data_IF_882972256416
#
_entry.id   IF_882972256416
#
_cell.length_a   1.000
_cell.length_b   1.000
_cell.length_c   1.000
_cell.angle_alpha   90.00
_cell.angle_beta   90.00
_cell.angle_gamma   90.00
#
_symmetry.space_group_name_H-M   'P 1'
#
loop_
_entity.id
_entity.type
_entity.pdbx_description
1 polymer ?
#
# COMPACT_ATOMS: atom_id res chain seq x y z
N UNK A 1 9.07 17.48 1.78
CA UNK A 1 9.97 16.79 1.26
C UNK A 1 9.23 15.79 0.05
N UNK A 2 8.59 15.01 0.30
CA UNK A 2 7.93 14.11 -0.07
C UNK A 2 6.68 14.45 -0.64
N UNK A 3 6.21 15.74 -1.32
CA UNK A 3 5.15 16.82 -1.18
C UNK A 3 5.79 17.41 -2.89
N UNK A 4 7.04 17.44 -2.90
CA UNK A 4 7.56 18.39 -4.30
C UNK A 4 7.35 17.88 -5.92
N UNK A 5 8.36 18.35 -6.79
CA UNK A 5 8.90 17.26 -7.90
C UNK A 5 10.04 15.95 -7.22
N UNK A 6 9.87 15.10 -8.08
CA UNK A 6 11.12 14.34 -7.44
C UNK A 6 12.41 14.82 -8.17
N UNK A 7 12.45 15.47 -8.85
CA UNK A 7 13.54 16.20 -8.92
C UNK A 7 14.06 16.87 -7.71
N UNK A 8 13.43 17.50 -7.18
CA UNK A 8 13.65 17.59 -5.44
C UNK A 8 14.04 16.59 -4.83
N UNK A 9 14.13 15.75 -4.62
CA UNK A 9 14.74 14.11 -3.51
C UNK A 9 16.01 14.22 -4.35
N UNK A 10 17.13 15.03 -3.75
CA UNK A 10 18.79 14.78 -4.20
C UNK A 10 19.07 15.34 -2.74
N UNK A 11 20.29 14.27 -2.32
CA UNK A 11 21.18 14.72 -1.30
C UNK A 11 21.14 16.14 -0.22
N UNK A 12 21.65 17.14 -1.75
CA UNK A 12 21.62 18.13 -0.86
C UNK A 12 20.23 18.97 -0.26
N UNK A 13 19.37 18.30 -0.95
CA UNK A 13 18.08 18.75 -0.24
C UNK A 13 17.14 18.08 1.40
N UNK A 14 17.77 17.06 1.04
CA UNK A 14 17.97 15.56 2.23
C UNK A 14 18.55 16.42 3.47
N UNK A 15 19.81 16.46 3.23
CA UNK A 15 20.90 17.15 4.65
C UNK A 15 20.27 18.43 4.71
N UNK A 16 19.95 19.56 3.77
CA UNK A 16 20.04 21.12 4.44
C UNK A 16 18.39 21.30 5.13
N UNK A 17 17.67 19.72 5.04
CA UNK A 17 15.86 19.17 5.45
C UNK A 17 16.01 18.74 6.92
N UNK A 18 17.46 17.91 7.05
CA UNK A 18 17.20 16.86 8.17
C UNK A 18 18.38 17.44 8.84
N UNK A 19 19.26 18.38 8.26
CA UNK A 19 19.91 18.66 9.52
C UNK A 19 21.22 17.65 9.60
N UNK A 20 21.72 16.51 8.79
CA UNK A 20 22.17 15.77 8.80
C UNK A 20 23.29 15.94 7.78
N UNK A 21 24.66 15.35 8.29
CA UNK A 21 25.52 15.10 6.99
C UNK A 21 25.58 14.13 6.50
N UNK A 22 25.92 14.26 4.90
CA UNK A 22 26.20 14.05 4.36
C UNK A 22 26.59 12.04 4.01
N UNK A 23 27.61 12.44 4.80
CA UNK A 23 28.92 10.81 5.47
C UNK A 23 27.41 10.48 6.35
N UNK A 24 26.52 10.85 7.47
CA UNK A 24 26.06 9.93 8.20
C UNK A 24 24.92 9.52 7.34
N UNK A 25 24.17 9.92 6.23
CA UNK A 25 22.94 9.43 5.14
C UNK A 25 23.66 8.19 4.79
N UNK A 26 24.86 8.38 4.32
CA UNK A 26 25.75 7.29 3.42
C UNK A 26 25.96 6.23 4.33
N UNK A 27 26.31 6.30 5.63
CA UNK A 27 26.96 5.33 6.00
C UNK A 27 25.54 4.26 7.03
N UNK A 28 24.07 5.18 7.36
CA UNK A 28 23.11 4.27 7.35
C UNK A 28 22.68 3.53 6.36
N UNK A 29 22.45 4.61 5.28
CA UNK A 29 21.85 4.10 4.09
C UNK A 29 22.54 3.20 2.70
N UNK A 30 24.08 3.57 2.61
CA UNK A 30 24.82 3.66 1.78
C UNK A 30 24.11 4.34 0.81
N UNK A 31 23.15 4.45 0.21
CA UNK A 31 23.04 5.55 -1.24
C UNK A 31 21.76 5.81 -0.77
N UNK A 32 21.10 7.33 -1.59
CA UNK A 32 19.76 8.42 -1.20
C UNK A 32 18.42 7.64 -1.64
N UNK A 33 18.77 6.57 -2.82
CA UNK A 33 17.81 5.56 -2.86
C UNK A 33 17.32 4.53 -2.11
N UNK A 34 18.16 3.89 -1.21
CA UNK A 34 17.99 3.19 -0.19
C UNK A 34 16.96 3.76 0.83
N UNK A 35 17.92 4.98 1.28
CA UNK A 35 17.47 5.96 2.29
C UNK A 35 15.61 6.63 1.59
N UNK A 36 15.49 6.79 0.71
CA UNK A 36 13.88 7.14 0.31
C UNK A 36 13.28 5.35 0.83
N UNK A 37 13.70 4.73 -0.65
CA UNK A 37 12.75 2.86 -0.04
C UNK A 37 12.73 2.85 1.42
N UNK A 38 13.78 2.80 1.95
CA UNK A 38 13.22 2.56 3.33
C UNK A 38 12.26 3.28 3.96
N UNK A 39 12.20 4.64 4.19
CA UNK A 39 11.54 6.14 4.34
C UNK A 39 9.82 5.34 3.77
N UNK A 40 9.89 4.78 2.50
CA UNK A 40 8.88 4.99 1.64
C UNK A 40 7.83 3.24 2.57
N UNK A 41 8.95 2.74 2.44
CA UNK A 41 8.43 0.80 3.55
C UNK A 41 8.33 1.15 4.60
N UNK A 42 8.80 1.92 5.40
CA UNK A 42 8.34 2.23 7.03
C UNK A 42 6.98 2.69 6.96
N UNK A 43 7.04 3.62 6.12
CA UNK A 43 5.48 4.86 6.14
C UNK A 43 4.35 3.62 5.96
N UNK A 44 4.67 2.77 4.73
CA UNK A 44 3.61 1.82 3.90
C UNK A 44 3.24 0.78 5.39
N UNK A 45 4.33 0.63 6.17
CA UNK A 45 3.51 -0.43 7.44
C UNK A 45 2.99 0.03 8.55
N UNK A 46 3.52 1.36 8.79
CA UNK A 46 2.37 2.08 9.70
C UNK A 46 0.96 2.52 9.06
N UNK A 47 0.70 2.49 7.35
CA UNK A 47 -0.86 2.31 7.26
C UNK A 47 -1.02 0.86 7.04
N UNK A 48 -0.62 -0.30 6.94
CA UNK A 48 -0.89 -1.37 7.26
C UNK A 48 -1.81 -1.54 8.51
N UNK A 49 -0.90 -0.74 9.73
CA UNK A 49 -1.49 -1.24 10.91
C UNK A 49 -2.21 -0.50 10.94
N UNK A 50 -2.33 0.52 10.70
CA UNK A 50 -3.58 1.32 10.88
C UNK A 50 -5.05 1.00 10.34
N UNK A 51 -4.74 -0.07 8.85
CA UNK A 51 -5.99 -0.66 8.19
C UNK A 51 -5.82 -2.19 9.15
N UNK A 52 -5.22 -2.46 9.91
CA UNK A 52 -5.24 -3.69 10.69
C UNK A 52 -6.62 -3.14 11.85
N UNK A 53 -6.11 -2.75 12.28
CA UNK A 53 -7.54 -1.48 13.56
C UNK A 53 -8.88 -1.21 12.91
N UNK A 54 -8.77 -1.09 11.75
CA UNK A 54 -9.83 -0.52 11.33
C UNK A 54 -10.86 -1.41 10.81
N UNK A 55 -10.11 -2.78 9.97
CA UNK A 55 -10.40 -4.03 9.58
C UNK A 55 -10.92 -4.69 10.89
N UNK A 56 -10.43 -4.83 12.16
CA UNK A 56 -10.81 -5.61 13.14
C UNK A 56 -11.71 -5.31 14.02
N UNK A 57 -12.25 -3.62 13.80
CA UNK A 57 -13.34 -2.80 13.97
C UNK A 57 -14.32 -2.77 13.75
N UNK A 58 -14.18 -3.09 12.57
CA UNK A 58 -15.40 -3.04 11.52
C UNK A 58 -16.93 -3.68 11.49
N UNK A 59 -17.72 -2.88 11.29
CA UNK A 59 -19.18 -3.62 12.13
C UNK A 59 -19.72 -5.05 10.94
N UNK A 60 -19.73 -6.02 11.70
CA UNK A 60 -20.72 -7.39 11.40
C UNK A 60 -21.79 -7.38 10.71
N UNK A 61 -22.20 -6.14 10.71
CA UNK A 61 -23.50 -5.68 10.24
C UNK A 61 -23.33 -5.01 8.55
N UNK A 62 -22.06 -5.05 8.27
CA UNK A 62 -21.84 -4.45 7.11
C UNK A 62 -21.37 -5.74 6.41
N UNK A 63 -21.83 -5.11 4.87
CA UNK A 63 -21.61 -5.62 4.19
C UNK A 63 -20.16 -6.30 3.40
N UNK A 64 -19.30 -7.17 2.97
CA UNK A 64 -18.19 -7.56 2.06
C UNK A 64 -17.66 -6.39 1.00
N UNK A 65 -19.23 -5.74 0.18
CA UNK A 65 -18.62 -4.64 -0.44
C UNK A 65 -18.69 -3.42 0.38
N UNK A 66 -19.05 -2.86 1.49
CA UNK A 66 -18.76 -2.03 2.28
C UNK A 66 -17.23 -2.19 2.65
N UNK A 67 -16.68 -3.57 3.11
CA UNK A 67 -15.52 -3.39 3.94
C UNK A 67 -14.31 -3.11 3.01
N UNK A 68 -14.32 -3.88 1.22
CA UNK A 68 -13.97 -3.46 0.65
C UNK A 68 -13.99 -2.27 -0.06
N UNK A 69 -14.74 -1.77 -0.32
CA UNK A 69 -14.57 -0.28 -0.40
C UNK A 69 -13.98 0.26 0.59
N UNK A 70 -14.83 0.02 1.86
CA UNK A 70 -13.69 1.03 3.03
C UNK A 70 -12.21 0.81 2.91
N UNK A 71 -11.85 -0.32 2.83
CA UNK A 71 -10.35 -0.87 2.35
C UNK A 71 -9.59 -0.11 1.85
N UNK A 72 -10.36 0.39 0.29
CA UNK A 72 -9.87 0.88 -0.63
C UNK A 72 -9.94 2.00 -0.78
N UNK A 73 -10.78 2.72 -0.06
CA UNK A 73 -10.66 4.16 -0.29
C UNK A 73 -9.60 4.84 0.96
N UNK A 74 -9.53 4.02 2.02
CA UNK A 74 -8.16 3.71 3.03
C UNK A 74 -6.88 4.07 1.82
N UNK A 75 -6.85 2.65 1.60
CA UNK A 75 -5.60 2.83 0.89
C UNK A 75 -4.89 3.78 0.04
N UNK A 76 -6.27 4.06 -0.96
CA UNK A 76 -5.78 5.18 -2.32
C UNK A 76 -5.59 6.93 -1.65
N UNK A 77 -6.33 6.57 -0.29
CA UNK A 77 -6.33 8.22 0.28
C UNK A 77 -4.81 8.43 1.10
N UNK A 78 -4.19 7.28 2.00
CA UNK A 78 -3.16 7.48 2.52
C UNK A 78 -1.96 6.98 2.01
N UNK A 79 -2.57 6.72 0.12
CA UNK A 79 -1.34 6.29 -0.92
C UNK A 79 -1.08 8.01 -1.84
N UNK A 80 -2.28 8.39 -2.15
CA UNK A 80 -2.52 9.34 -2.99
C UNK A 80 -2.83 11.03 -2.62
N UNK A 81 -3.48 11.03 -1.40
CA UNK A 81 -4.06 12.00 -0.96
C UNK A 81 -3.06 13.31 0.05
N UNK A 82 -1.44 12.77 -0.12
CA UNK A 82 -0.60 14.02 0.20
C UNK A 82 0.48 14.36 -1.06
N UNK A 83 0.43 13.29 -1.84
CA UNK A 83 1.56 13.38 -3.05
C UNK A 83 1.69 13.15 -4.28
N UNK A 84 2.17 14.13 -5.09
CA UNK A 84 2.02 13.68 -6.94
C UNK A 84 2.09 12.22 -6.91
N UNK A 85 1.64 11.85 -7.86
CA UNK A 85 1.58 10.60 -8.20
C UNK A 85 3.60 9.87 -8.97
N UNK A 86 3.74 11.08 -9.65
CA UNK A 86 5.06 10.98 -9.73
C UNK A 86 6.27 10.68 -8.91
N UNK A 87 5.91 10.56 -7.72
CA UNK A 87 6.85 10.82 -6.30
C UNK A 87 6.24 9.08 -5.70
N UNK A 88 4.95 8.86 -5.45
CA UNK A 88 4.63 7.62 -5.39
C UNK A 88 5.60 6.46 -6.54
N UNK A 89 5.21 6.95 -7.62
CA UNK A 89 6.31 5.62 -8.78
C UNK A 89 7.46 5.98 -8.71
N UNK A 90 8.33 7.32 -8.09
CA UNK A 90 9.53 6.91 -8.12
C UNK A 90 9.52 6.38 -6.68
N UNK A 91 9.09 6.29 -5.49
CA UNK A 91 9.22 5.51 -4.63
C UNK A 91 9.16 3.84 -4.41
N UNK A 92 8.20 3.75 -5.40
CA UNK A 92 7.59 2.34 -5.67
C UNK A 92 9.29 1.53 -6.37
N UNK A 93 9.63 2.55 -7.81
CA UNK A 93 10.93 2.56 -8.00
C UNK A 93 11.98 2.12 -7.23
N UNK A 94 12.31 3.01 -6.39
CA UNK A 94 13.34 2.67 -5.81
C UNK A 94 12.97 1.32 -5.05
N UNK A 95 11.96 0.95 -4.91
CA UNK A 95 11.76 0.21 -3.17
C UNK A 95 11.81 -1.49 -4.10
N UNK A 96 11.55 -1.38 -5.17
CA UNK A 96 11.61 -2.67 -6.15
C UNK A 96 13.02 -2.52 -6.66
N UNK A 97 14.01 -1.76 -7.08
CA UNK A 97 15.28 -1.71 -7.18
C UNK A 97 16.41 -2.38 -5.63
N UNK A 98 15.88 -2.68 -4.77
CA UNK A 98 16.54 -2.98 -3.59
C UNK A 98 15.75 -4.66 -3.60
N UNK A 99 17.01 -5.35 -3.49
CA UNK A 99 15.94 -6.85 -3.23
C UNK A 99 15.86 -7.34 -2.13
N UNK A 100 15.96 -6.30 -1.34
CA UNK A 100 15.60 -6.43 0.37
C UNK A 100 14.15 -5.96 0.50
N UNK A 101 14.40 -4.78 -0.28
CA UNK A 101 13.03 -4.03 -0.11
C UNK A 101 11.98 -4.26 -1.06
N UNK A 102 12.47 -4.72 -1.80
CA UNK A 102 11.36 -5.20 -3.00
C UNK A 102 10.27 -6.89 -2.23
N UNK A 103 11.23 -7.12 -1.35
CA UNK A 103 10.35 -8.74 -0.75
C UNK A 103 9.59 -8.06 0.66
N UNK A 104 10.03 -7.44 0.91
CA UNK A 104 9.15 -6.69 2.34
C UNK A 104 8.35 -6.20 1.81
N UNK A 105 8.21 -5.07 0.38
CA UNK A 105 6.92 -4.63 0.07
C UNK A 105 6.72 -5.41 -0.41
N UNK A 106 6.24 -6.81 -0.96
CA UNK A 106 5.77 -8.06 -1.62
C UNK A 106 4.95 -8.63 -0.69
N UNK A 107 5.52 -9.02 0.87
CA UNK A 107 4.97 -9.44 1.88
C UNK A 107 4.25 -8.61 2.84
N UNK A 108 4.31 -7.33 2.43
CA UNK A 108 3.33 -6.30 3.56
C UNK A 108 2.45 -6.63 3.62
N UNK A 109 1.47 -6.90 2.66
CA UNK A 109 -0.22 -7.31 2.42
C UNK A 109 -0.67 -8.32 2.91
N UNK A 110 0.36 -9.19 3.38
CA UNK A 110 0.06 -10.33 4.07
C UNK A 110 -0.77 -10.65 5.53
N UNK A 111 0.04 -8.97 6.04
CA UNK A 111 -0.15 -8.79 7.04
C UNK A 111 -2.29 -8.35 7.50
N UNK A 112 -2.78 -8.52 6.74
CA UNK A 112 -4.15 -8.27 6.73
C UNK A 112 -5.05 -9.24 6.48
N UNK A 113 -4.03 -10.81 6.47
CA UNK A 113 -4.36 -12.19 6.62
C UNK A 113 -5.66 -12.31 8.26
N UNK A 114 -4.94 -12.44 8.71
CA UNK A 114 -5.53 -12.91 10.26
C UNK A 114 -6.72 -11.72 10.04
N UNK A 115 -6.67 -10.50 10.00
CA UNK A 115 -7.79 -9.69 10.45
C UNK A 115 -8.67 -10.01 9.84
N UNK A 116 -8.98 -10.14 8.12
CA UNK A 116 -9.46 -10.34 6.98
C UNK A 116 -10.47 -11.45 7.59
N UNK A 117 -9.64 -12.91 8.11
CA UNK A 117 -10.29 -14.10 7.99
C UNK A 117 -10.81 -14.00 9.69
N UNK A 118 -10.72 -13.13 10.19
CA UNK A 118 -11.58 -12.74 11.57
C UNK A 118 -12.88 -12.00 11.22
N UNK A 119 -12.52 -10.95 10.30
CA UNK A 119 -13.94 -9.93 9.77
C UNK A 119 -14.84 -10.94 8.80
N UNK A 120 -14.46 -12.16 8.29
CA UNK A 120 -15.27 -12.96 7.44
C UNK A 120 -15.86 -14.16 8.82
N UNK A 121 -15.56 -14.57 10.07
CA UNK A 121 -16.08 -15.26 10.53
C UNK A 121 -17.17 -14.57 11.64
N UNK A 122 -17.06 -13.59 12.06
CA UNK A 122 -17.74 -12.90 12.45
C UNK A 122 -18.97 -12.02 11.97
N UNK A 123 -18.63 -12.06 10.51
CA UNK A 123 -19.54 -11.38 9.72
C UNK A 123 -21.19 -11.92 9.74
N UNK A 124 -22.42 -11.13 9.74
CA UNK A 124 -23.64 -11.60 9.71
C UNK A 124 -24.61 -11.43 8.53
N UNK A 125 -23.62 -10.53 7.66
CA UNK A 125 -24.56 -10.48 6.23
C UNK A 125 -24.34 -11.54 5.07
N UNK A 126 -24.11 -12.58 5.66
CA UNK A 126 -23.70 -13.23 4.25
C UNK A 126 -22.86 -13.18 3.13
N UNK A 127 -22.59 -11.93 3.03
CA UNK A 127 -21.91 -11.49 1.75
C UNK A 127 -20.70 -11.94 1.76
N UNK A 128 -19.51 -12.17 2.59
CA UNK A 128 -17.98 -12.59 2.47
C UNK A 128 -18.41 -13.77 1.57
N UNK A 129 -17.32 -14.03 0.47
CA UNK A 129 -16.65 -15.49 0.50
C UNK A 129 -16.22 -15.72 1.78
N UNK A 130 -15.82 -17.47 2.20
CA UNK A 130 -15.55 -17.78 2.80
C UNK A 130 -14.21 -18.76 2.47
N UNK A 131 -12.68 -17.76 2.47
CA UNK A 131 -11.86 -17.89 1.90
C UNK A 131 -10.81 -18.79 2.96
N UNK A 132 -9.92 -19.63 2.43
CA UNK A 132 -8.60 -20.17 3.07
C UNK A 132 -7.87 -19.19 3.37
N UNK A 133 -6.92 -19.56 4.27
CA UNK A 133 -5.67 -18.55 4.58
C UNK A 133 -4.58 -18.41 3.34
N UNK A 134 -4.27 -19.68 2.61
CA UNK A 134 -3.34 -19.63 1.62
C UNK A 134 -3.87 -18.88 0.51
N UNK A 135 -4.83 -19.37 0.07
CA UNK A 135 -6.13 -18.52 -1.34
C UNK A 135 -6.18 -17.16 -0.89
N UNK A 136 -6.14 -16.46 0.29
CA UNK A 136 -6.40 -15.25 1.05
C UNK A 136 -5.29 -14.86 0.80
N UNK A 137 -4.05 -15.31 0.94
CA UNK A 137 -2.68 -14.42 0.70
C UNK A 137 -2.16 -13.94 -0.34
N UNK A 138 -2.40 -15.38 -1.70
CA UNK A 138 -2.56 -15.28 -3.15
C UNK A 138 -3.46 -13.97 -3.50
N UNK A 139 -4.65 -13.78 -3.01
CA UNK A 139 -5.69 -13.02 -3.37
C UNK A 139 -5.14 -11.70 -3.48
N UNK A 140 -4.74 -11.45 -2.00
CA UNK A 140 -3.98 -10.13 -1.32
C UNK A 140 -2.92 -9.81 -2.13
N UNK A 141 -1.96 -10.60 -2.38
CA UNK A 141 -0.83 -10.22 -3.10
C UNK A 141 -0.82 -9.94 -4.44
N UNK A 142 -2.21 -10.24 -5.43
CA UNK A 142 -2.69 -10.19 -6.25
C UNK A 142 -3.46 -8.50 -6.45
N UNK A 143 -4.14 -8.43 -5.50
CA UNK A 143 -4.42 -6.93 -4.82
C UNK A 143 -4.00 -5.93 -5.33
N UNK A 144 -2.50 -6.43 -4.79
CA UNK A 144 -1.71 -5.55 -4.31
C UNK A 144 -0.84 -5.12 -5.56
N UNK A 145 -0.69 -6.21 -6.10
CA UNK A 145 -0.23 -5.73 -7.41
C UNK A 145 -1.33 -5.33 -8.96
N UNK A 146 -2.33 -5.22 -8.63
CA UNK A 146 -3.47 -4.79 -9.12
C UNK A 146 -3.61 -3.04 -9.14
N UNK A 147 -3.16 -2.92 -7.63
CA UNK A 147 -2.84 -1.30 -7.00
C UNK A 147 -1.49 -0.60 -7.17
N UNK A 148 -0.64 -1.35 -7.52
CA UNK A 148 0.66 -0.81 -7.32
C UNK A 148 1.99 -0.68 -8.80
N UNK A 149 0.89 -1.95 -9.63
CA UNK A 149 1.27 -1.70 -10.86
C UNK A 149 1.23 -0.68 -11.77
N UNK A 150 -0.29 0.10 -12.06
CA UNK A 150 -0.89 1.48 -12.62
C UNK A 150 0.46 2.57 -12.39
N UNK A 151 1.02 2.93 -10.52
CA UNK A 151 2.09 3.42 -10.47
C UNK A 151 3.48 2.73 -11.19
N UNK A 152 3.94 1.76 -11.27
CA UNK A 152 5.19 1.53 -11.43
C UNK A 152 4.99 1.81 -13.11
N UNK A 153 4.01 1.43 -13.89
CA UNK A 153 4.35 1.74 -15.09
C UNK A 153 4.00 3.08 -15.55
N UNK A 154 3.85 4.03 -14.71
CA UNK A 154 3.78 5.13 -14.98
C UNK A 154 2.59 5.56 -15.69
N UNK A 155 1.36 4.67 -15.55
CA UNK A 155 -0.09 4.77 -16.34
C UNK A 155 -0.91 5.72 -16.02
N UNK A 156 -1.37 6.21 -17.31
CA UNK A 156 -2.35 7.17 -16.92
C UNK A 156 -3.62 7.23 -15.78
N UNK A 157 -3.81 5.93 -15.65
CA UNK A 157 -4.81 5.84 -14.63
C UNK A 157 -4.54 5.65 -13.54
N UNK A 158 -3.18 5.91 -12.92
CA UNK A 158 -2.58 5.93 -11.56
C UNK A 158 -3.08 6.68 -10.52
N UNK A 159 -3.72 6.34 -9.63
CA UNK A 159 -4.52 6.79 -8.51
C UNK A 159 -5.92 7.63 -8.74
N UNK A 160 -6.08 7.38 -9.70
CA UNK A 160 -7.66 7.97 -10.22
C UNK A 160 -8.57 7.19 -9.84
N UNK A 161 -10.18 7.64 -9.99
CA UNK A 161 -11.28 7.39 -9.80
C UNK A 161 -11.44 5.57 -10.82
N UNK A 162 -11.07 5.82 -12.36
CA UNK A 162 -11.02 4.42 -12.92
C UNK A 162 -9.97 2.92 -12.22
N UNK A 163 -8.91 3.79 -11.62
CA UNK A 163 -8.20 2.77 -11.14
C UNK A 163 -8.94 2.62 -9.74
N UNK A 164 -9.48 2.95 -9.02
CA UNK A 164 -10.02 2.31 -7.81
C UNK A 164 -10.88 1.54 -8.00
N UNK A 165 -11.74 1.93 -8.90
CA UNK A 165 -13.30 1.93 -9.87
C UNK A 165 -12.74 0.13 -9.74
N UNK A 166 -11.79 0.16 -10.82
CA UNK A 166 -11.33 -1.12 -11.29
C UNK A 166 -11.18 -2.08 -10.43
N UNK A 167 -10.07 -1.53 -9.20
CA UNK A 167 -9.47 -2.26 -8.18
C UNK A 167 -10.91 -2.86 -7.16
N UNK A 168 -12.17 -2.13 -7.09
CA UNK A 168 -13.08 -2.24 -6.39
C UNK A 168 -13.72 -3.40 -7.01
N UNK A 169 -14.27 -3.03 -8.40
CA UNK A 169 -14.28 -4.76 -9.37
C UNK A 169 -13.63 -5.80 -8.91
N UNK A 170 -12.34 -5.70 -8.74
CA UNK A 170 -11.31 -6.91 -8.90
C UNK A 170 -11.87 -7.74 -7.31
N UNK A 171 -11.81 -6.40 -6.50
CA UNK A 171 -12.42 -6.98 -5.14
C UNK A 171 -13.43 -7.48 -4.77
N UNK A 172 -14.73 -6.87 -5.23
CA UNK A 172 -16.20 -7.88 -5.41
C UNK A 172 -15.71 -8.86 -5.93
N UNK A 173 -15.47 -9.48 -7.07
CA UNK A 173 -15.22 -10.49 -7.79
C UNK A 173 -14.79 -11.49 -7.19
N UNK A 174 -13.44 -10.96 -6.39
CA UNK A 174 -12.78 -12.67 -5.71
C UNK A 174 -12.93 -12.63 -3.91
N UNK A 175 -13.60 -11.78 -3.45
CA UNK A 175 -13.70 -11.31 -1.77
C UNK A 175 -15.35 -11.86 -1.50
N UNK A 176 -16.26 -11.37 -2.28
CA UNK A 176 -17.60 -11.35 -2.24
C UNK A 176 -18.75 -12.07 -2.80
N UNK A 177 -19.57 -12.34 -2.02
CA UNK A 177 -20.55 -13.38 -2.90
C UNK A 177 -21.06 -12.61 -3.83
N UNK A 178 -21.57 -13.06 -5.16
CA UNK A 178 -22.17 -12.54 -6.15
C UNK A 178 -24.11 -12.84 -5.67
#
# INVERSE_FOLDING_TARGET
MLQGDVKLLTINNLVKKSGYSVGNIYYHYKNIQNFYATIFLRKRIGVYVELINEINNFSSTKTCPDLWKFILEFIFDKMTGKFKISIISYLFLQAYKSKEKSYELEQIIDCLIEPLMHCQKRNKTNTFLLIGEEELKLKLRSLRVFIETPFLEENSIAGKALHFELTLKYCLANFCKT
#
